data_IF_854562899312
#
_entry.id   IF_854562899312
#
_cell.length_a   1.000
_cell.length_b   1.000
_cell.length_c   1.000
_cell.angle_alpha   90.00
_cell.angle_beta   90.00
_cell.angle_gamma   90.00
#
_symmetry.space_group_name_H-M   'P 1'
#
loop_
_entity.id
_entity.type
_entity.pdbx_description
1 polymer ?
#
# COMPACT_ATOMS: atom_id res chain seq x y z
N UNK A 1 -50.06 -26.46 -11.92
CA UNK A 1 -49.56 -25.35 -12.29
C UNK A 1 -48.19 -25.11 -11.58
N UNK A 2 -47.38 -25.60 -12.02
CA UNK A 2 -45.82 -25.99 -11.62
C UNK A 2 -44.92 -24.90 -12.25
N UNK A 3 -44.69 -23.43 -12.51
CA UNK A 3 -43.82 -22.89 -12.82
C UNK A 3 -42.30 -23.73 -13.33
N UNK A 4 -42.15 -24.35 -13.89
CA UNK A 4 -40.14 -24.53 -14.64
C UNK A 4 -39.52 -22.92 -14.69
N UNK A 5 -38.74 -22.46 -14.32
CA UNK A 5 -37.51 -21.84 -14.51
C UNK A 5 -36.01 -22.58 -14.42
N UNK A 6 -35.72 -22.91 -15.09
CA UNK A 6 -33.98 -23.24 -15.11
C UNK A 6 -33.52 -21.98 -15.19
N UNK A 7 -32.45 -21.84 -14.42
CA UNK A 7 -31.51 -20.88 -14.81
C UNK A 7 -30.27 -21.66 -14.58
N UNK A 8 -29.43 -21.67 -15.33
CA UNK A 8 -28.13 -22.76 -15.29
C UNK A 8 -27.44 -21.47 -15.61
N UNK A 9 -27.13 -20.37 -14.41
CA UNK A 9 -25.95 -19.02 -15.43
C UNK A 9 -25.01 -19.73 -15.50
N UNK A 10 -24.00 -19.69 -16.42
CA UNK A 10 -23.10 -20.06 -16.44
C UNK A 10 -21.77 -19.19 -15.34
N UNK A 11 -21.12 -20.19 -15.54
CA UNK A 11 -19.23 -19.53 -15.25
C UNK A 11 -18.97 -18.70 -16.46
N UNK A 12 -19.51 -17.42 -16.53
CA UNK A 12 -18.80 -16.29 -17.47
C UNK A 12 -17.57 -16.05 -16.62
N UNK A 13 -16.50 -16.72 -18.04
CA UNK A 13 -15.01 -16.00 -18.37
C UNK A 13 -15.10 -14.43 -17.63
N UNK A 14 -15.13 -14.02 -16.52
CA UNK A 14 -15.03 -12.72 -16.64
C UNK A 14 -13.52 -12.03 -16.64
N UNK A 15 -12.80 -11.56 -17.70
CA UNK A 15 -11.92 -10.28 -17.80
C UNK A 15 -10.47 -10.81 -16.97
N UNK A 16 -9.53 -10.92 -17.91
CA UNK A 16 -8.13 -10.16 -18.02
C UNK A 16 -8.10 -8.75 -17.03
N UNK A 17 -7.79 -8.70 -15.74
CA UNK A 17 -7.34 -7.88 -14.91
C UNK A 17 -6.10 -7.48 -15.66
N UNK A 18 -5.93 -6.58 -16.42
CA UNK A 18 -4.61 -6.11 -16.94
C UNK A 18 -4.15 -4.99 -16.41
N UNK A 19 -3.20 -5.37 -14.99
CA UNK A 19 -2.49 -4.56 -14.25
C UNK A 19 -1.04 -5.63 -13.77
N UNK A 20 -0.68 -6.52 -15.00
CA UNK A 20 0.42 -7.01 -14.41
C UNK A 20 1.49 -6.05 -14.87
N UNK A 21 2.35 -5.65 -13.98
CA UNK A 21 3.40 -5.32 -14.66
C UNK A 21 4.15 -6.87 -14.82
N UNK A 22 5.16 -6.35 -15.84
CA UNK A 22 5.92 -7.66 -16.85
C UNK A 22 6.74 -8.39 -16.01
N UNK A 23 6.66 -10.04 -16.14
CA UNK A 23 6.56 -10.70 -14.65
C UNK A 23 8.24 -10.93 -15.11
N UNK A 24 9.45 -10.73 -15.50
CA UNK A 24 10.92 -11.25 -15.65
C UNK A 24 11.45 -10.64 -14.47
N UNK A 25 11.01 -11.60 -12.99
CA UNK A 25 12.61 -11.37 -12.52
C UNK A 25 13.62 -10.75 -12.90
N UNK A 26 13.96 -9.75 -12.82
CA UNK A 26 15.64 -9.23 -13.53
C UNK A 26 16.72 -9.86 -12.80
N UNK A 27 17.76 -10.24 -13.50
CA UNK A 27 19.23 -10.13 -12.90
C UNK A 27 19.25 -8.90 -11.78
N UNK A 28 19.67 -9.17 -10.52
CA UNK A 28 19.72 -7.85 -9.82
C UNK A 28 18.56 -7.75 -9.02
N UNK A 29 17.31 -8.84 -8.91
CA UNK A 29 16.76 -8.68 -7.42
C UNK A 29 17.39 -9.81 -6.40
N UNK A 30 16.97 -8.76 -5.54
CA UNK A 30 17.58 -9.77 -3.85
C UNK A 30 16.28 -10.24 -2.94
N UNK A 31 16.62 -11.36 -2.73
CA UNK A 31 15.63 -12.34 -1.57
C UNK A 31 15.76 -11.46 -0.15
N UNK A 32 15.20 -10.46 0.27
CA UNK A 32 14.95 -9.91 2.09
C UNK A 32 14.56 -11.01 3.11
N UNK A 33 13.53 -11.48 2.73
CA UNK A 33 12.76 -12.45 3.49
C UNK A 33 12.04 -13.38 2.66
N UNK A 34 12.63 -14.76 3.29
CA UNK A 34 11.66 -15.72 2.59
C UNK A 34 11.48 -17.01 4.17
N UNK A 35 9.71 -17.51 3.60
CA UNK A 35 9.37 -18.36 4.97
C UNK A 35 8.28 -19.39 4.11
N UNK A 36 8.22 -20.12 4.66
CA UNK A 36 6.84 -21.41 4.21
C UNK A 36 5.79 -20.73 5.43
N UNK A 37 4.57 -20.43 4.76
CA UNK A 37 3.73 -19.83 6.39
C UNK A 37 2.21 -20.36 5.86
N UNK A 38 1.31 -20.67 6.59
CA UNK A 38 -0.23 -20.82 6.47
C UNK A 38 -0.85 -19.74 5.78
N UNK A 39 -0.93 -19.75 4.76
CA UNK A 39 -2.12 -18.54 4.02
C UNK A 39 -3.40 -18.39 4.31
N UNK A 40 -3.69 -17.63 4.69
CA UNK A 40 -5.58 -17.80 5.16
C UNK A 40 -6.21 -17.23 4.34
N UNK A 41 -6.79 -17.60 3.60
CA UNK A 41 -8.20 -16.94 2.19
C UNK A 41 -9.36 -18.00 2.80
N UNK A 42 -10.25 -17.07 2.80
CA UNK A 42 -11.93 -17.31 3.43
C UNK A 42 -12.09 -18.59 4.12
N UNK A 43 -11.64 -18.40 5.23
CA UNK A 43 -11.05 -19.21 6.77
C UNK A 43 -10.37 -20.53 6.40
N UNK A 44 -9.96 -20.88 4.99
CA UNK A 44 -9.35 -22.16 4.73
C UNK A 44 -7.87 -21.72 5.06
N UNK A 45 -7.00 -22.35 5.39
CA UNK A 45 -5.66 -21.90 5.28
C UNK A 45 -4.94 -23.00 4.41
N UNK A 46 -3.90 -22.30 3.95
CA UNK A 46 -3.22 -23.34 2.88
C UNK A 46 -1.71 -22.90 3.35
N UNK A 47 -0.56 -23.58 2.97
CA UNK A 47 0.75 -23.73 3.00
C UNK A 47 1.12 -22.96 2.03
N UNK A 48 2.02 -22.32 2.46
CA UNK A 48 2.41 -21.35 0.59
C UNK A 48 3.97 -20.83 1.03
N UNK A 49 4.81 -20.98 0.14
CA UNK A 49 5.95 -19.62 -0.05
C UNK A 49 5.44 -18.55 0.19
N UNK A 50 5.92 -17.61 1.18
CA UNK A 50 6.31 -16.16 0.96
C UNK A 50 7.64 -15.49 0.68
N UNK A 51 7.61 -14.60 -0.15
CA UNK A 51 9.00 -14.17 -0.19
C UNK A 51 8.70 -12.61 -0.57
N UNK A 52 9.56 -11.93 0.10
CA UNK A 52 10.21 -10.32 -0.04
C UNK A 52 11.07 -10.32 -0.98
N UNK A 53 10.88 -9.44 -2.03
CA UNK A 53 12.46 -9.00 -2.69
C UNK A 53 12.39 -7.53 -2.56
N UNK A 54 13.35 -7.14 -3.02
CA UNK A 54 13.72 -5.65 -2.90
C UNK A 54 13.67 -5.99 -4.57
N UNK A 55 13.50 -5.22 -4.98
CA UNK A 55 13.28 -4.51 -6.66
C UNK A 55 14.36 -3.50 -6.85
N UNK A 56 14.85 -3.88 -7.94
CA UNK A 56 15.87 -2.74 -8.29
C UNK A 56 15.82 -1.17 -8.09
N UNK A 57 16.93 -0.65 -8.22
CA UNK A 57 16.72 0.84 -8.12
C UNK A 57 15.21 2.15 -8.84
N UNK A 58 15.07 1.19 -9.93
CA UNK A 58 13.61 1.38 -11.06
C UNK A 58 12.67 1.04 -10.49
N UNK A 59 12.84 0.15 -9.34
CA UNK A 59 11.01 -0.55 -9.12
C UNK A 59 11.01 -0.55 -7.43
N UNK A 60 9.62 -0.78 -6.78
CA UNK A 60 9.10 -0.92 -5.38
C UNK A 60 9.02 -2.49 -4.91
N UNK A 61 9.87 -2.75 -3.80
CA UNK A 61 9.96 -3.63 -3.80
C UNK A 61 8.51 -4.94 -3.05
N UNK A 62 8.47 -5.86 -3.66
CA UNK A 62 7.38 -7.02 -3.88
C UNK A 62 7.06 -7.95 -2.91
N UNK A 63 5.97 -8.29 -2.89
CA UNK A 63 5.82 -9.62 -1.90
C UNK A 63 4.88 -10.75 -2.79
N UNK A 64 5.67 -12.00 -3.24
CA UNK A 64 5.46 -13.25 -3.61
C UNK A 64 4.80 -13.89 -3.28
N UNK A 65 3.66 -14.69 -3.24
CA UNK A 65 3.22 -15.13 -2.79
C UNK A 65 2.71 -16.64 -3.11
N UNK A 66 3.70 -17.55 -3.46
CA UNK A 66 3.85 -19.47 -4.49
C UNK A 66 2.33 -20.13 -4.06
N UNK A 67 1.92 -20.23 -4.79
CA UNK A 67 0.56 -21.02 -5.12
C UNK A 67 1.09 -22.50 -3.97
N UNK A 68 2.42 -23.28 -3.74
CA UNK A 68 2.78 -24.02 -3.39
C UNK A 68 3.58 -23.83 -2.71
N UNK A 69 4.28 -24.93 -1.23
CA UNK A 69 5.41 -24.42 -0.64
C UNK A 69 6.58 -24.94 -0.76
N UNK A 70 6.31 -25.81 -2.23
CA UNK A 70 8.08 -26.64 -2.48
C UNK A 70 8.03 -26.44 -3.68
N UNK A 71 7.56 -25.09 -4.68
CA UNK A 71 8.11 -25.09 -6.05
C UNK A 71 8.03 -23.46 -6.20
N UNK A 72 9.10 -23.37 -6.25
CA UNK A 72 9.40 -21.74 -6.55
C UNK A 72 9.81 -21.45 -8.09
N UNK A 73 10.13 -22.09 -8.96
CA UNK A 73 10.48 -22.07 -9.81
C UNK A 73 9.94 -22.21 -11.27
N UNK A 74 8.54 -22.47 -11.07
CA UNK A 74 7.35 -22.18 -11.63
C UNK A 74 6.76 -20.83 -11.55
N UNK A 75 7.45 -20.02 -12.91
CA UNK A 75 7.28 -18.23 -13.21
C UNK A 75 5.74 -18.02 -12.87
N UNK A 76 4.67 -19.40 -13.35
CA UNK A 76 3.13 -19.01 -13.57
C UNK A 76 2.57 -18.89 -12.47
N UNK A 77 2.88 -19.87 -11.65
CA UNK A 77 2.33 -20.42 -10.20
C UNK A 77 2.32 -19.36 -8.82
N UNK A 78 2.35 -17.79 -9.22
CA UNK A 78 2.40 -17.04 -7.68
C UNK A 78 1.19 -15.66 -7.98
N UNK A 79 1.16 -15.31 -6.74
CA UNK A 79 0.51 -14.26 -6.93
C UNK A 79 1.96 -12.65 -6.27
N UNK A 80 1.67 -11.82 -6.72
CA UNK A 80 2.84 -10.76 -6.71
C UNK A 80 2.03 -9.15 -6.26
N UNK A 81 2.75 -8.91 -5.00
CA UNK A 81 2.00 -7.72 -4.30
C UNK A 81 3.00 -6.30 -4.42
N UNK A 82 2.62 -5.50 -4.39
CA UNK A 82 3.35 -4.36 -4.82
C UNK A 82 3.42 -3.62 -3.56
N UNK A 83 4.70 -3.54 -2.51
CA UNK A 83 4.82 -3.10 -1.14
C UNK A 83 4.22 -1.59 -1.02
N UNK A 84 4.68 -0.73 -2.19
CA UNK A 84 4.51 0.79 -2.14
C UNK A 84 3.28 0.92 -1.81
N UNK A 85 2.28 -0.22 -2.21
CA UNK A 85 0.04 0.08 -1.91
C UNK A 85 0.51 -0.60 -0.89
N UNK A 86 1.47 -1.26 0.51
CA UNK A 86 0.51 -1.34 1.74
C UNK A 86 0.02 -0.30 2.52
N UNK A 87 -1.15 -0.55 2.39
CA UNK A 87 -2.06 0.74 3.75
C UNK A 87 -1.53 0.87 4.50
N UNK A 88 -1.77 -0.76 5.61
CA UNK A 88 -1.31 -1.09 7.18
C UNK A 88 -1.13 -2.40 6.87
N UNK A 89 -0.04 -2.77 7.91
CA UNK A 89 0.29 -3.92 8.43
C UNK A 89 0.15 -3.82 10.48
N UNK A 90 -0.69 -5.13 10.11
CA UNK A 90 -0.84 -5.61 11.65
C UNK A 90 -0.31 -6.69 11.95
N UNK A 91 -0.01 -7.18 12.93
CA UNK A 91 0.67 -8.19 13.71
C UNK A 91 -0.28 -8.76 14.82
N UNK A 92 -0.48 -10.11 15.00
CA UNK A 92 -1.48 -10.15 15.81
C UNK A 92 -0.24 -11.63 16.73
N UNK A 93 0.48 -11.60 18.05
CA UNK A 93 1.12 -12.63 18.79
C UNK A 93 0.36 -13.62 19.03
N UNK A 94 -0.99 -13.42 19.48
CA UNK A 94 -1.97 -14.60 20.15
C UNK A 94 -2.29 -15.94 18.74
N UNK A 95 -2.41 -15.11 17.73
CA UNK A 95 -2.83 -16.53 16.22
C UNK A 95 -1.38 -16.39 15.13
N UNK A 96 -0.65 -16.30 16.00
CA UNK A 96 1.02 -15.87 15.04
C UNK A 96 1.01 -15.48 13.74
N UNK A 97 0.39 -14.48 12.93
CA UNK A 97 -0.09 -14.17 12.12
C UNK A 97 0.12 -11.90 11.72
N UNK A 98 0.18 -12.34 10.45
CA UNK A 98 0.44 -10.93 9.92
C UNK A 98 -0.67 -10.61 8.81
N UNK A 99 -1.46 -9.10 9.27
CA UNK A 99 -2.30 -9.15 8.38
C UNK A 99 -1.30 -7.88 7.55
N UNK A 100 -2.06 -7.68 5.97
CA UNK A 100 -1.40 -6.88 4.95
C UNK A 100 -2.98 -6.49 4.68
N UNK A 101 -3.17 -5.07 4.38
CA UNK A 101 -3.87 -4.34 3.76
C UNK A 101 -3.22 -3.39 2.64
N UNK A 102 -4.13 -3.40 0.89
CA UNK A 102 -3.39 -2.83 0.14
C UNK A 102 -4.15 -1.46 -0.02
N UNK A 103 -4.13 -0.26 -0.63
CA UNK A 103 -4.38 0.62 -0.99
C UNK A 103 -5.31 0.27 -2.21
N UNK A 104 -6.74 0.74 -2.04
CA UNK A 104 -7.75 0.68 -3.14
C UNK A 104 -7.88 -0.55 -3.63
N UNK A 105 -7.71 -1.49 -2.34
CA UNK A 105 -8.49 -3.19 -2.28
C UNK A 105 -8.71 -3.64 -1.24
N UNK A 106 -10.03 -3.98 -1.69
CA UNK A 106 -10.73 -4.89 -0.73
C UNK A 106 -9.83 -6.07 -0.19
N UNK A 107 -8.63 -6.89 -0.68
CA UNK A 107 -8.30 -7.69 -0.76
C UNK A 107 -7.28 -7.25 0.52
N UNK A 108 -7.47 -8.59 1.50
CA UNK A 108 -6.66 -8.62 3.32
C UNK A 108 -5.99 -9.90 2.87
N UNK A 109 -4.47 -9.70 2.96
CA UNK A 109 -3.28 -10.40 3.06
C UNK A 109 -3.16 -11.03 4.06
N UNK A 110 -3.70 -12.08 4.81
CA UNK A 110 -3.19 -12.62 6.14
C UNK A 110 -2.41 -14.10 5.94
N UNK A 111 -1.00 -14.35 6.58
CA UNK A 111 -0.45 -15.04 6.62
C UNK A 111 -0.07 -15.94 8.11
N UNK A 112 0.13 -16.94 8.40
CA UNK A 112 0.55 -17.37 9.65
C UNK A 112 1.75 -17.52 9.51
N UNK A 113 2.91 -17.46 10.90
CA UNK A 113 4.22 -17.90 10.57
C UNK A 113 4.70 -19.06 11.61
N UNK A 114 5.42 -19.83 11.44
CA UNK A 114 5.62 -20.78 12.22
C UNK A 114 5.94 -20.25 13.70
N UNK A 115 6.91 -19.21 13.85
CA UNK A 115 7.31 -19.04 15.39
C UNK A 115 6.64 -17.79 15.49
N UNK A 116 6.70 -17.29 16.78
CA UNK A 116 6.59 -15.49 17.40
C UNK A 116 7.82 -14.69 16.80
N UNK A 117 8.69 -15.56 17.07
CA UNK A 117 10.03 -14.57 16.03
C UNK A 117 9.87 -14.49 15.19
N UNK A 118 9.65 -15.29 13.77
CA UNK A 118 10.04 -15.21 12.48
C UNK A 118 8.54 -14.08 12.28
N UNK A 119 7.53 -13.88 13.23
CA UNK A 119 6.41 -12.63 12.95
C UNK A 119 7.20 -11.50 13.43
N UNK A 120 7.67 -11.42 14.30
CA UNK A 120 7.88 -9.71 15.01
C UNK A 120 9.51 -9.95 13.86
N UNK A 121 10.34 -10.62 13.39
CA UNK A 121 11.05 -10.53 11.98
C UNK A 121 10.31 -9.52 10.61
N UNK A 122 9.46 -10.54 10.32
CA UNK A 122 8.61 -10.49 9.31
C UNK A 122 7.80 -8.55 9.05
N UNK A 123 6.97 -8.58 10.29
CA UNK A 123 6.78 -7.25 11.12
C UNK A 123 7.26 -6.18 10.85
N UNK A 124 8.87 -6.26 11.48
CA UNK A 124 9.67 -5.06 11.44
C UNK A 124 9.88 -4.49 10.21
N UNK A 125 10.51 -6.23 9.75
CA UNK A 125 11.17 -5.99 8.17
C UNK A 125 10.34 -4.97 7.28
N UNK A 126 8.77 -5.75 7.15
CA UNK A 126 8.08 -5.11 6.10
C UNK A 126 7.62 -3.94 6.32
N UNK A 127 7.22 -3.31 7.61
CA UNK A 127 7.16 -2.11 7.92
C UNK A 127 8.67 -1.23 7.67
N UNK A 128 9.76 -1.75 7.71
CA UNK A 128 10.73 -0.98 7.35
C UNK A 128 11.28 -0.88 5.82
N UNK A 129 10.92 -1.93 5.01
CA UNK A 129 10.00 -2.01 3.42
C UNK A 129 9.80 -0.69 2.96
N UNK A 130 8.45 -0.95 3.63
CA UNK A 130 7.26 0.26 3.50
C UNK A 130 7.73 1.38 3.52
N UNK A 131 8.58 1.63 4.41
CA UNK A 131 8.84 3.16 4.80
C UNK A 131 9.45 3.46 4.20
N UNK A 132 10.78 2.93 3.87
CA UNK A 132 11.68 3.00 2.76
C UNK A 132 10.97 3.24 0.85
N UNK A 133 9.77 2.21 1.30
CA UNK A 133 9.31 2.44 -0.12
C UNK A 133 8.38 3.44 -0.24
N UNK A 134 7.99 4.42 0.58
CA UNK A 134 7.24 6.00 0.99
C UNK A 134 8.24 6.71 0.98
N UNK A 135 8.60 7.73 0.30
CA UNK A 135 9.25 9.01 1.04
C UNK A 135 8.01 9.88 2.17
N UNK A 136 8.44 9.73 3.30
CA UNK A 136 7.47 10.05 4.06
C UNK A 136 7.88 11.49 4.97
N UNK A 137 7.32 12.35 5.12
CA UNK A 137 7.41 13.66 5.94
C UNK A 137 6.61 13.76 6.77
N UNK A 138 6.66 13.99 7.89
CA UNK A 138 6.22 15.22 9.35
C UNK A 138 5.38 16.33 9.14
N UNK A 139 4.39 16.42 9.00
CA UNK A 139 4.01 17.13 8.73
C UNK A 139 2.55 17.81 10.26
N UNK A 140 2.12 19.11 9.44
CA UNK A 140 0.91 19.90 10.54
C UNK A 140 -0.49 20.30 9.48
N UNK A 141 -1.20 19.85 9.43
CA UNK A 141 -2.52 19.79 8.43
C UNK A 141 -3.34 21.36 9.25
N UNK A 142 -2.84 22.42 8.94
CA UNK A 142 -3.96 23.57 9.19
C UNK A 142 -5.61 23.02 9.00
N UNK A 143 -6.05 23.13 10.19
CA UNK A 143 -7.56 23.41 10.04
C UNK A 143 -7.80 24.01 8.76
N UNK A 144 -8.99 23.95 7.70
CA UNK A 144 -9.40 24.21 6.27
C UNK A 144 -10.96 23.39 6.74
N UNK A 145 -11.97 24.54 5.56
CA UNK A 145 -12.75 24.39 5.40
C UNK A 145 -13.07 22.89 5.03
N UNK A 146 -12.17 21.99 3.87
CA UNK A 146 -12.13 21.00 3.29
C UNK A 146 -11.65 19.53 3.87
N UNK A 147 -11.74 19.65 5.28
CA UNK A 147 -10.63 18.39 6.38
C UNK A 147 -11.19 18.79 7.13
N UNK A 148 -12.01 17.55 7.92
CA UNK A 148 -12.60 17.74 9.16
C UNK A 148 -11.27 17.16 10.26
N UNK A 149 -10.26 17.07 9.63
CA UNK A 149 -8.88 16.50 11.19
C UNK A 149 -8.03 17.60 10.48
N UNK A 150 -7.37 18.32 11.54
CA UNK A 150 -6.39 18.94 12.02
C UNK A 150 -5.36 18.90 13.10
N UNK A 151 -4.00 18.93 12.34
CA UNK A 151 -2.94 18.30 13.48
C UNK A 151 -2.07 17.65 12.81
N UNK A 152 -1.41 17.26 13.76
CA UNK A 152 0.04 16.10 13.20
C UNK A 152 -0.30 15.06 12.18
N UNK A 153 0.00 15.27 11.00
CA UNK A 153 -0.17 13.87 10.12
C UNK A 153 1.57 13.68 9.54
N UNK A 154 1.47 12.56 8.61
CA UNK A 154 2.00 11.97 7.76
C UNK A 154 2.18 12.96 6.36
N UNK A 155 2.53 13.46 5.92
CA UNK A 155 2.85 13.55 4.34
C UNK A 155 3.62 12.49 3.32
N UNK A 156 3.16 11.93 3.05
CA UNK A 156 3.71 10.76 1.85
C UNK A 156 2.85 10.64 0.53
N UNK A 157 4.17 11.09 -0.56
CA UNK A 157 4.28 10.69 -1.62
C UNK A 157 4.08 9.20 -2.17
N UNK A 158 2.72 8.76 -2.77
CA UNK A 158 2.92 7.42 -3.47
C UNK A 158 2.18 7.07 -4.42
N UNK A 159 3.24 6.39 -5.39
CA UNK A 159 2.39 6.60 -7.17
C UNK A 159 2.62 8.10 -7.49
N UNK A 160 1.31 8.48 -7.98
CA UNK A 160 0.86 9.65 -8.67
C UNK A 160 -0.25 10.30 -7.53
N UNK A 161 0.00 9.88 -6.25
CA UNK A 161 -0.79 10.33 -4.97
C UNK A 161 0.22 10.91 -4.47
N UNK A 162 -0.66 12.23 -3.61
CA UNK A 162 -0.35 12.84 -2.19
C UNK A 162 -1.44 12.14 -1.25
N UNK A 163 -0.77 11.27 -0.16
CA UNK A 163 -1.77 10.77 1.12
C UNK A 163 -1.31 12.00 2.63
N UNK A 164 -2.41 12.18 2.97
CA UNK A 164 -2.16 12.37 4.32
C UNK A 164 -2.67 11.40 5.37
N UNK A 165 -1.78 10.81 6.21
CA UNK A 165 -2.36 9.77 6.75
C UNK A 165 -1.99 10.67 8.44
N UNK A 166 -2.76 10.19 9.10
CA UNK A 166 -2.93 9.74 10.73
C UNK A 166 -1.78 9.41 11.32
N UNK A 167 -0.95 10.78 12.58
CA UNK A 167 0.11 10.08 13.37
C UNK A 167 -0.39 9.75 14.29
N UNK A 168 -1.59 9.76 15.14
CA UNK A 168 -1.93 9.28 16.21
C UNK A 168 -2.41 7.87 16.43
N UNK A 169 -3.11 7.48 15.85
CA UNK A 169 -3.48 6.08 15.64
C UNK A 169 -2.58 4.96 15.24
N UNK A 170 -2.04 3.90 16.15
CA UNK A 170 -1.38 2.49 15.59
C UNK A 170 -1.45 2.24 14.36
N UNK A 171 -2.57 2.58 14.15
CA UNK A 171 -3.06 2.09 12.17
C UNK A 171 -3.13 3.45 11.60
N UNK A 172 -2.06 3.63 10.70
CA UNK A 172 -1.98 4.52 9.61
C UNK A 172 -3.13 4.90 9.19
N UNK A 173 -4.36 5.42 9.04
CA UNK A 173 -5.38 6.46 8.35
C UNK A 173 -5.18 7.42 7.34
N UNK A 174 -5.55 6.98 6.30
CA UNK A 174 -5.87 7.97 5.66
C UNK A 174 -6.40 9.00 5.80
N UNK A 175 -6.10 10.40 5.83
CA UNK A 175 -6.73 11.23 6.40
C UNK A 175 -7.39 12.24 4.99
N UNK A 176 -6.70 12.06 4.19
CA UNK A 176 -6.49 12.64 2.84
C UNK A 176 -6.02 12.05 1.74
N UNK A 177 -6.55 12.00 0.37
CA UNK A 177 -5.74 11.89 -0.63
C UNK A 177 -6.16 12.70 -2.03
N UNK A 178 -4.67 12.95 -2.25
CA UNK A 178 -4.91 13.80 -4.19
C UNK A 178 -3.96 13.56 -5.10
N UNK A 179 -4.52 13.19 -5.93
CA UNK A 179 -3.52 13.17 -7.31
C UNK A 179 -2.56 14.17 -8.38
N UNK A 180 -1.64 14.06 -8.25
CA UNK A 180 -1.02 15.25 -8.72
C UNK A 180 -1.21 15.49 -9.88
N UNK A 181 -1.52 14.84 -10.61
CA UNK A 181 -2.12 14.99 -12.29
C UNK A 181 -2.83 16.19 -11.78
N UNK A 182 -3.71 16.76 -11.17
CA UNK A 182 -5.11 17.14 -10.39
C UNK A 182 -4.30 18.50 -9.82
N UNK A 183 -3.02 18.85 -9.47
CA UNK A 183 -2.72 19.75 -8.72
C UNK A 183 -2.54 21.31 -9.81
N UNK A 184 -3.24 22.30 -9.78
CA UNK A 184 -2.95 23.43 -11.38
C UNK A 184 -1.96 24.09 -10.37
N UNK A 185 -1.72 24.46 -9.08
CA UNK A 185 -1.29 25.11 -8.97
C UNK A 185 -0.29 24.66 -7.70
N UNK A 186 0.94 24.58 -7.63
CA UNK A 186 1.65 24.29 -6.49
C UNK A 186 2.87 25.12 -5.79
N UNK A 187 3.10 25.57 -4.70
CA UNK A 187 3.80 26.73 -4.39
C UNK A 187 4.37 26.52 -3.31
N UNK A 188 5.52 26.73 -2.51
CA UNK A 188 6.07 26.99 -1.09
C UNK A 188 6.14 27.95 -0.89
N UNK A 189 5.96 28.18 0.83
CA UNK A 189 5.84 29.45 0.92
C UNK A 189 6.30 29.25 2.80
N UNK A 190 7.79 29.14 3.24
CA UNK A 190 8.68 29.20 3.76
C UNK A 190 8.15 27.68 4.56
N UNK A 191 8.02 27.03 5.75
CA UNK A 191 7.87 25.88 5.73
C UNK A 191 6.74 25.06 5.56
N UNK A 192 5.94 25.55 4.75
CA UNK A 192 4.44 25.00 4.18
C UNK A 192 4.34 24.86 3.05
N UNK A 193 4.00 23.46 2.24
CA UNK A 193 3.59 23.94 0.42
C UNK A 193 2.20 23.99 0.26
N UNK A 194 1.75 25.02 -0.49
CA UNK A 194 0.81 25.05 -0.61
C UNK A 194 -0.11 24.63 -2.40
N UNK A 195 -0.83 23.94 -2.15
CA UNK A 195 -1.67 23.39 -3.41
C UNK A 195 -2.61 23.73 -3.64
N UNK A 196 -3.20 24.00 -5.34
CA UNK A 196 -4.50 23.99 -5.53
C UNK A 196 -5.23 22.60 -6.33
N UNK A 197 -6.16 22.17 -6.00
CA UNK A 197 -6.75 21.19 -6.96
C UNK A 197 -7.73 21.63 -7.43
N UNK A 198 -7.71 20.83 -9.04
CA UNK A 198 -8.81 20.83 -9.56
C UNK A 198 -9.91 19.68 -8.87
N UNK A 199 -11.54 20.79 -9.13
CA UNK A 199 -12.54 20.01 -8.90
C UNK A 199 -12.37 18.24 -9.46
N UNK A 200 -12.55 17.34 -8.42
CA UNK A 200 -13.03 16.08 -8.66
C UNK A 200 -14.23 15.67 -8.41
N UNK A 201 -14.87 14.72 -9.01
CA UNK A 201 -16.35 13.87 -8.43
C UNK A 201 -16.49 13.80 -7.08
N UNK A 202 -15.00 13.38 -6.16
CA UNK A 202 -15.26 13.12 -4.63
C UNK A 202 -14.18 14.13 -4.08
N UNK A 203 -13.39 14.89 -4.81
CA UNK A 203 -12.67 15.69 -4.04
C UNK A 203 -12.88 17.34 -4.14
N UNK A 204 -13.20 18.25 -3.29
CA UNK A 204 -13.65 19.48 -3.24
C UNK A 204 -12.77 20.27 -3.95
N UNK A 205 -12.94 21.04 -4.38
CA UNK A 205 -12.31 22.11 -5.11
C UNK A 205 -11.54 22.35 -4.50
N UNK A 206 -10.32 23.34 -3.98
CA UNK A 206 -10.00 24.18 -2.64
C UNK A 206 -8.00 24.18 -2.75
N UNK A 207 -7.40 25.16 -1.84
CA UNK A 207 -6.54 25.77 -1.57
C UNK A 207 -5.92 24.67 -0.35
N UNK A 208 -5.31 23.75 -0.41
CA UNK A 208 -4.21 23.29 1.14
C UNK A 208 -3.27 23.66 1.15
N UNK A 209 -3.30 23.79 2.61
CA UNK A 209 -1.87 24.23 3.28
C UNK A 209 -1.28 22.97 4.14
N UNK A 210 -0.02 22.48 3.81
CA UNK A 210 0.38 21.78 4.55
C UNK A 210 2.00 22.04 5.16
N UNK A 211 1.89 22.04 6.59
CA UNK A 211 3.15 22.91 6.90
C UNK A 211 3.94 21.57 7.61
N UNK A 212 5.25 22.13 7.29
CA UNK A 212 6.19 20.82 7.53
C UNK A 212 7.66 21.68 9.04
N UNK A 213 8.33 20.57 9.61
CA UNK A 213 9.10 20.83 10.74
C UNK A 213 9.76 22.49 10.14
N UNK A 214 10.02 22.27 9.10
CA UNK A 214 11.47 23.38 8.35
C UNK A 214 11.14 23.67 7.16
N UNK A 215 11.70 24.45 6.54
CA UNK A 215 11.77 24.46 5.25
C UNK A 215 12.05 23.53 4.12
N UNK A 216 13.48 23.20 4.60
CA UNK A 216 14.13 21.90 3.98
C UNK A 216 13.26 20.96 4.00
N UNK A 217 12.32 20.42 5.08
CA UNK A 217 11.17 19.14 4.37
C UNK A 217 10.26 19.62 4.01
N UNK A 218 9.69 21.03 3.71
CA UNK A 218 9.13 21.99 2.61
C UNK A 218 9.41 21.54 1.16
N UNK A 219 10.43 21.97 0.75
CA UNK A 219 10.95 21.59 -0.39
C UNK A 219 11.53 20.35 -0.52
N UNK A 220 11.52 19.11 0.35
CA UNK A 220 11.72 17.85 -0.10
C UNK A 220 10.24 17.26 -0.29
N UNK A 221 9.45 17.81 -0.14
CA UNK A 221 8.01 17.96 -0.43
C UNK A 221 7.55 18.31 -1.77
N UNK A 222 8.21 19.15 -1.80
CA UNK A 222 7.86 20.11 -3.38
C UNK A 222 8.67 18.94 -4.09
N UNK A 223 9.51 18.99 -4.15
CA UNK A 223 10.93 17.69 -4.92
C UNK A 223 9.96 16.50 -4.95
N UNK A 224 9.93 15.83 -4.08
CA UNK A 224 8.68 14.48 -4.26
C UNK A 224 7.28 14.85 -5.42
N UNK A 225 6.65 16.01 -4.94
CA UNK A 225 5.76 15.87 -6.23
C UNK A 225 5.94 16.53 -7.33
N UNK A 226 7.05 16.81 -8.46
CA UNK A 226 7.69 17.52 -8.95
C UNK A 226 8.81 16.08 -9.86
#
# INVERSE_FOLDING_TARGET
MTIRSKASIALKKSMKISNICDNTVKKGESIILSSICMLVVNKSQKPRRIIVKRANSRHNSILVIYKSADNTDKSYDKVVYNLCNVYTITKNTENVSIEIKFLNSTEVVVFKLPTALEISRWYLSLNRIVKESREMLYAYLKKNNFISSYGECIFSLQNNKILLLDSNDDVEKIINSWKIDHIIYLAIFHNSIMFQNKRERNNEPGVFIIRFLDEIKAQTAIKMIQ
#
